data_IF_834143745199
#
_entry.id   IF_834143745199
#
_cell.length_a   1.000
_cell.length_b   1.000
_cell.length_c   1.000
_cell.angle_alpha   90.00
_cell.angle_beta   90.00
_cell.angle_gamma   90.00
#
_symmetry.space_group_name_H-M   'P 1'
#
loop_
_entity.id
_entity.type
_entity.pdbx_description
1 polymer ?
#
# COMPACT_ATOMS: atom_id res chain seq x y z
N UNK A 1 -23.37 15.18 16.30
CA UNK A 1 -22.07 15.40 15.45
C UNK A 1 -21.20 14.39 15.02
N UNK A 2 -20.48 14.21 13.82
CA UNK A 2 -19.61 13.26 13.87
C UNK A 2 -18.03 14.11 12.53
N UNK A 3 -17.66 13.66 13.51
CA UNK A 3 -16.24 13.87 12.65
C UNK A 3 -15.50 12.75 11.26
N UNK A 4 -14.67 13.43 10.67
CA UNK A 4 -13.98 12.62 10.01
C UNK A 4 -12.62 13.17 9.61
N UNK A 5 -12.00 11.97 9.56
CA UNK A 5 -9.82 11.98 9.53
C UNK A 5 -9.64 11.27 8.33
N UNK A 6 -8.68 12.03 7.54
CA UNK A 6 -8.46 11.26 6.18
C UNK A 6 -6.77 10.91 6.45
N UNK A 7 -6.49 9.94 6.94
CA UNK A 7 -5.22 9.76 7.32
C UNK A 7 -3.60 8.87 6.42
N UNK A 8 -2.80 8.81 6.52
CA UNK A 8 -2.20 8.23 5.39
C UNK A 8 -1.90 8.68 4.12
N UNK A 9 -1.94 7.78 2.59
CA UNK A 9 -1.88 8.10 1.37
C UNK A 9 -2.80 7.85 1.16
N UNK A 10 -3.48 8.74 0.24
CA UNK A 10 -4.76 8.55 -0.62
C UNK A 10 -4.96 7.20 -1.37
N UNK A 11 -6.56 7.06 -1.21
CA UNK A 11 -6.65 5.72 -1.89
C UNK A 11 -8.34 5.96 -2.73
N UNK A 12 -8.61 5.75 -4.27
CA UNK A 12 -9.78 5.91 -4.59
C UNK A 12 -10.55 5.30 -3.97
N UNK A 13 -12.00 6.58 -3.77
CA UNK A 13 -13.13 6.37 -2.94
C UNK A 13 -12.97 6.57 -1.73
N UNK A 14 -12.25 7.61 -1.23
CA UNK A 14 -12.27 8.51 0.50
C UNK A 14 -13.28 9.41 0.36
N UNK A 15 -13.49 10.24 -1.14
CA UNK A 15 -14.45 10.55 -1.20
C UNK A 15 -15.77 10.30 -0.76
N UNK A 16 -15.93 9.27 -1.50
CA UNK A 16 -17.46 8.41 -1.35
C UNK A 16 -17.52 7.28 0.27
N UNK A 17 -16.31 7.53 1.18
CA UNK A 17 -16.66 7.32 2.32
C UNK A 17 -17.06 8.43 2.93
N UNK A 18 -17.13 10.08 3.11
CA UNK A 18 -17.24 10.95 2.96
C UNK A 18 -18.53 11.45 3.05
N UNK A 19 -19.36 10.72 1.29
CA UNK A 19 -20.44 11.19 0.77
C UNK A 19 -21.56 9.93 1.61
N UNK A 20 -21.28 8.91 1.88
CA UNK A 20 -21.81 7.77 2.98
C UNK A 20 -21.93 8.18 4.03
N UNK A 21 -21.09 8.99 4.69
CA UNK A 21 -21.08 9.56 6.43
C UNK A 21 -21.92 11.02 5.96
N UNK A 22 -22.44 11.73 5.24
CA UNK A 22 -23.29 12.63 5.08
C UNK A 22 -24.83 12.09 4.33
N UNK A 23 -24.49 11.62 3.50
CA UNK A 23 -26.26 10.82 3.42
C UNK A 23 -26.55 10.02 4.45
N UNK A 24 -25.96 9.35 5.16
CA UNK A 24 -26.66 8.61 6.74
C UNK A 24 -27.05 9.68 7.76
N UNK A 25 -26.07 10.57 7.67
CA UNK A 25 -26.26 12.17 8.49
C UNK A 25 -27.19 12.55 7.79
N UNK A 26 -28.03 13.02 6.64
CA UNK A 26 -29.15 13.83 6.30
C UNK A 26 -30.51 12.98 6.23
N UNK A 27 -29.84 11.55 6.10
CA UNK A 27 -31.53 10.95 6.59
C UNK A 27 -32.09 10.45 7.91
N UNK A 28 -30.96 10.37 8.60
CA UNK A 28 -31.58 10.30 9.65
C UNK A 28 -32.04 11.68 10.66
N UNK A 29 -31.62 12.55 9.93
CA UNK A 29 -31.81 14.52 10.29
C UNK A 29 -33.36 14.13 9.39
N UNK A 30 -34.06 14.08 8.53
CA UNK A 30 -35.34 13.60 7.81
C UNK A 30 -36.20 12.63 8.71
N UNK A 31 -35.72 11.75 8.66
CA UNK A 31 -36.26 10.92 9.55
C UNK A 31 -36.85 11.54 10.77
N UNK A 32 -35.74 12.32 11.67
CA UNK A 32 -36.14 12.44 12.88
C UNK A 32 -37.19 13.28 13.29
N UNK A 33 -38.07 13.84 11.78
CA UNK A 33 -38.85 14.71 12.05
C UNK A 33 -38.45 16.19 12.41
N UNK A 34 -37.62 16.83 12.43
CA UNK A 34 -36.50 17.98 12.74
C UNK A 34 -37.31 19.06 11.49
N UNK A 35 -38.32 19.94 11.60
CA UNK A 35 -38.47 20.41 10.50
C UNK A 35 -37.42 21.44 10.06
N UNK A 36 -37.79 21.92 8.91
CA UNK A 36 -36.63 23.12 8.14
C UNK A 36 -35.74 23.94 8.49
N UNK A 37 -36.33 24.36 9.94
CA UNK A 37 -35.72 24.94 11.23
C UNK A 37 -34.42 24.23 11.89
N UNK A 38 -34.15 23.25 11.46
CA UNK A 38 -33.15 21.79 11.97
C UNK A 38 -31.94 22.57 11.80
N UNK A 39 -31.02 22.19 12.66
CA UNK A 39 -29.36 22.42 12.61
C UNK A 39 -28.99 21.45 11.72
N UNK A 40 -28.41 22.25 10.31
CA UNK A 40 -28.28 20.83 9.20
C UNK A 40 -27.40 19.71 10.03
N UNK A 41 -27.22 19.26 9.01
CA UNK A 41 -26.18 17.74 9.11
C UNK A 41 -24.88 17.87 9.83
N UNK A 42 -25.07 17.48 10.99
CA UNK A 42 -23.86 18.19 11.28
C UNK A 42 -22.26 17.04 11.67
N UNK A 43 -21.94 17.51 10.48
CA UNK A 43 -20.55 16.64 10.11
C UNK A 43 -19.07 17.32 9.47
N UNK A 44 -18.33 17.34 10.51
CA UNK A 44 -16.86 18.39 10.07
C UNK A 44 -15.70 17.04 9.51
N UNK A 45 -14.91 17.74 8.39
CA UNK A 45 -13.97 17.04 8.36
C UNK A 45 -12.64 17.63 8.96
N UNK A 46 -11.36 16.78 9.63
CA UNK A 46 -10.32 17.81 9.66
C UNK A 46 -9.29 17.70 9.04
N UNK A 47 -8.44 18.69 8.66
CA UNK A 47 -7.49 19.01 7.32
C UNK A 47 -6.27 18.47 7.85
N UNK A 48 -5.63 17.75 6.67
CA UNK A 48 -4.43 17.54 6.33
C UNK A 48 -3.56 16.36 7.56
N UNK A 49 -5.11 15.56 7.69
CA UNK A 49 -4.71 14.58 8.48
C UNK A 49 -4.79 14.14 10.02
N UNK A 50 -4.32 13.71 10.76
CA UNK A 50 -4.07 13.38 12.17
C UNK A 50 -3.37 14.79 13.13
N UNK A 51 -2.53 15.46 11.82
CA UNK A 51 -1.90 16.82 11.96
C UNK A 51 -3.08 17.94 12.37
N UNK A 52 -4.37 17.94 11.45
CA UNK A 52 -5.51 18.92 11.50
C UNK A 52 -5.94 18.50 13.03
N UNK A 53 -6.28 17.29 13.47
CA UNK A 53 -7.08 16.58 14.69
C UNK A 53 -6.07 17.72 15.76
N UNK A 54 -4.19 17.88 15.91
CA UNK A 54 -3.62 17.92 16.97
C UNK A 54 -4.27 19.47 16.81
N UNK A 55 -4.30 20.03 15.84
CA UNK A 55 -4.13 21.86 15.22
C UNK A 55 -5.91 22.29 15.77
N UNK A 56 -6.83 21.35 15.80
CA UNK A 56 -7.73 21.61 16.00
C UNK A 56 -8.75 22.48 14.16
N UNK A 57 -7.87 21.99 13.57
CA UNK A 57 -8.35 22.77 12.15
C UNK A 57 -9.05 21.88 11.86
N UNK A 58 -10.60 22.35 11.36
CA UNK A 58 -11.85 21.51 11.12
C UNK A 58 -12.33 21.96 10.22
N UNK A 59 -13.55 21.65 9.21
CA UNK A 59 -14.16 22.56 8.56
C UNK A 59 -15.61 21.56 8.52
N UNK A 60 -16.90 22.28 8.38
CA UNK A 60 -18.22 21.29 7.97
C UNK A 60 -18.04 20.77 6.78
N UNK A 61 -18.51 19.77 6.33
CA UNK A 61 -18.66 19.24 5.39
C UNK A 61 -20.00 18.77 5.29
N UNK A 62 -21.19 19.80 3.95
CA UNK A 62 -22.37 19.58 3.40
C UNK A 62 -22.31 19.14 2.14
N UNK A 63 -23.49 19.51 1.47
CA UNK A 63 -24.01 18.64 0.10
C UNK A 63 -22.88 19.79 -0.73
N UNK A 64 -23.17 20.55 -0.44
CA UNK A 64 -22.43 21.64 -1.37
C UNK A 64 -20.70 21.13 -1.33
N UNK A 65 -19.97 21.24 -0.34
CA UNK A 65 -18.70 20.79 -0.37
C UNK A 65 -18.78 19.32 -1.48
N UNK A 66 -19.57 18.83 -1.24
CA UNK A 66 -19.28 16.90 -1.45
C UNK A 66 -19.77 17.04 -3.06
N UNK A 67 -20.78 18.02 -3.33
CA UNK A 67 -21.33 18.39 -5.19
C UNK A 67 -20.16 17.58 -6.27
N UNK A 68 -19.15 18.53 -5.99
CA UNK A 68 -18.09 17.93 -6.88
C UNK A 68 -17.36 17.47 -6.78
N UNK A 69 -17.40 16.27 -5.87
CA UNK A 69 -16.43 15.28 -5.13
C UNK A 69 -17.01 13.57 -4.88
N UNK A 70 -18.62 13.50 -5.41
CA UNK A 70 -18.98 12.53 -5.73
C UNK A 70 -18.30 11.44 -6.51
N UNK A 71 -17.88 10.52 -6.28
CA UNK A 71 -17.13 9.51 -7.39
C UNK A 71 -16.09 10.12 -7.95
N UNK A 72 -15.38 11.48 -6.82
CA UNK A 72 -13.64 11.45 -7.24
C UNK A 72 -12.96 10.81 -6.90
N UNK A 73 -11.63 10.64 -7.03
CA UNK A 73 -11.12 9.94 -6.95
C UNK A 73 -9.87 10.99 -5.77
N UNK A 74 -9.02 10.74 -4.93
CA UNK A 74 -8.23 11.69 -3.97
C UNK A 74 -9.23 11.99 -2.75
N UNK A 75 -8.02 12.63 -1.77
CA UNK A 75 -8.45 12.99 -0.77
C UNK A 75 -8.56 14.04 -0.55
N UNK A 76 -8.48 15.28 -1.29
CA UNK A 76 -8.65 16.52 -1.67
C UNK A 76 -9.63 17.15 -1.00
N UNK A 77 -10.99 16.57 -0.38
CA UNK A 77 -11.92 17.48 0.53
C UNK A 77 -11.40 17.88 2.06
N UNK A 78 -10.28 16.93 2.26
CA UNK A 78 -9.70 17.50 3.63
C UNK A 78 -8.70 17.38 3.44
N UNK A 79 -8.14 16.67 2.49
CA UNK A 79 -6.25 16.48 2.98
C UNK A 79 -5.92 15.75 3.72
N UNK A 80 -4.61 14.71 3.63
CA UNK A 80 -4.01 13.89 4.69
C UNK A 80 -2.67 14.02 5.10
N UNK A 81 -2.48 13.35 5.78
CA UNK A 81 -1.28 13.90 6.72
C UNK A 81 -0.77 12.41 7.31
N UNK A 82 0.42 11.67 7.39
CA UNK A 82 1.20 10.69 8.26
C UNK A 82 1.24 11.16 9.85
N UNK A 83 0.93 11.86 9.94
CA UNK A 83 1.17 12.49 11.54
C UNK A 83 1.35 11.34 12.55
N UNK A 84 2.36 10.68 13.47
CA UNK A 84 1.90 9.72 14.37
C UNK A 84 1.50 10.44 15.73
N UNK A 85 0.48 9.94 15.75
CA UNK A 85 -0.49 9.59 17.66
C UNK A 85 0.08 9.21 18.05
N UNK A 86 1.14 9.12 19.28
CA UNK A 86 1.74 7.86 20.46
C UNK A 86 2.41 8.45 21.54
N UNK A 87 1.76 9.32 21.66
CA UNK A 87 2.22 10.29 23.39
C UNK A 87 0.80 10.13 24.20
N UNK A 88 0.66 10.99 24.83
CA UNK A 88 -0.49 11.17 25.87
C UNK A 88 -0.62 12.30 25.67
N UNK A 89 0.01 13.06 25.25
CA UNK A 89 -0.06 14.89 24.94
C UNK A 89 -0.91 14.81 23.52
N UNK A 90 -0.65 14.24 22.80
CA UNK A 90 -0.74 13.83 21.65
C UNK A 90 -2.65 13.47 21.59
N UNK A 91 -3.15 12.54 22.76
CA UNK A 91 -4.12 11.60 22.76
C UNK A 91 -5.38 12.79 23.24
N UNK A 92 -4.24 13.75 24.57
CA UNK A 92 -5.14 14.69 25.29
C UNK A 92 -4.91 15.85 24.40
N UNK A 93 -4.55 16.31 23.40
CA UNK A 93 -4.45 17.22 22.01
C UNK A 93 -6.28 16.67 21.17
N UNK A 94 -6.27 15.71 20.90
CA UNK A 94 -7.23 14.86 19.77
C UNK A 94 -8.33 14.95 20.74
N UNK A 95 -8.55 14.32 22.17
CA UNK A 95 -9.36 14.95 22.87
C UNK A 95 -10.32 15.97 23.15
N UNK A 96 -9.43 16.97 23.32
CA UNK A 96 -10.09 18.54 23.67
C UNK A 96 -10.19 19.32 21.86
N UNK A 97 -9.68 18.38 20.69
CA UNK A 97 -10.15 19.08 19.77
C UNK A 97 -11.62 18.30 19.45
N UNK A 98 -11.91 17.48 20.11
CA UNK A 98 -13.52 15.94 19.84
C UNK A 98 -14.47 17.03 20.85
N UNK A 99 -13.97 17.26 22.17
CA UNK A 99 -14.68 18.18 22.96
C UNK A 99 -14.87 19.66 22.62
N UNK A 100 -13.94 20.35 21.70
CA UNK A 100 -14.27 21.75 21.34
C UNK A 100 -15.18 21.51 20.25
N UNK A 101 -15.28 20.13 19.05
CA UNK A 101 -15.91 20.29 18.43
C UNK A 101 -17.14 19.68 18.41
N UNK A 102 -17.60 19.37 19.65
CA UNK A 102 -18.71 18.49 20.01
C UNK A 102 -19.02 17.30 19.56
N UNK A 103 -18.18 16.34 19.27
CA UNK A 103 -18.51 15.18 18.27
C UNK A 103 -18.78 14.04 19.20
N UNK A 104 -19.96 13.57 18.93
CA UNK A 104 -20.03 12.12 19.11
C UNK A 104 -19.51 11.27 18.77
N UNK A 105 -18.93 11.10 17.81
CA UNK A 105 -17.98 10.39 17.08
C UNK A 105 -17.10 10.90 16.10
N UNK A 106 -15.90 10.29 16.25
CA UNK A 106 -14.64 10.45 14.74
C UNK A 106 -14.32 9.49 14.22
N UNK A 107 -14.82 9.56 13.09
CA UNK A 107 -14.60 8.44 11.73
C UNK A 107 -13.11 8.45 11.29
N UNK A 108 -11.81 7.52 11.67
CA UNK A 108 -10.50 7.68 11.15
C UNK A 108 -10.76 6.39 10.01
N UNK A 109 -10.25 7.29 8.80
CA UNK A 109 -9.94 7.00 7.49
C UNK A 109 -8.85 6.03 7.30
N UNK A 110 -8.13 5.15 7.43
CA UNK A 110 -6.67 4.83 7.09
C UNK A 110 -6.21 3.21 7.01
N UNK A 111 -4.92 3.04 6.99
CA UNK A 111 -4.54 1.89 7.11
C UNK A 111 -4.01 1.62 8.45
N UNK A 112 -3.30 -0.10 8.56
CA UNK A 112 -2.80 -0.09 10.06
C UNK A 112 -2.92 0.31 10.76
N UNK A 113 -1.41 1.39 10.36
CA UNK A 113 -1.06 2.26 11.06
C UNK A 113 -1.63 3.35 11.59
N UNK A 114 -2.97 4.16 10.73
CA UNK A 114 -3.80 4.89 11.39
C UNK A 114 -4.78 4.19 12.23
N UNK A 115 -5.27 3.04 11.97
CA UNK A 115 -6.55 2.17 13.15
C UNK A 115 -5.66 1.86 13.74
N UNK A 116 -4.44 1.49 14.47
CA UNK A 116 -3.12 1.32 15.39
C UNK A 116 -3.62 2.43 16.54
N UNK A 117 -3.48 4.06 15.88
CA UNK A 117 -3.40 4.91 16.16
C UNK A 117 -5.09 4.73 16.90
N UNK A 118 -6.03 5.07 15.55
CA UNK A 118 -7.68 4.91 16.80
C UNK A 118 -7.66 4.02 17.41
N UNK A 119 -7.34 2.90 17.56
CA UNK A 119 -7.85 1.65 18.89
C UNK A 119 -7.33 2.49 19.87
N UNK A 120 -5.73 2.99 19.83
CA UNK A 120 -5.57 3.65 21.02
C UNK A 120 -6.16 4.87 21.81
N UNK A 121 -6.44 5.75 21.02
CA UNK A 121 -7.44 6.96 20.87
C UNK A 121 -8.78 6.94 21.37
N UNK A 122 -9.61 5.51 21.05
CA UNK A 122 -10.62 4.99 21.06
C UNK A 122 -10.48 4.74 22.90
N UNK A 123 -9.73 3.80 23.43
CA UNK A 123 -9.46 3.32 24.85
C UNK A 123 -9.03 5.06 25.89
N UNK A 124 -8.10 5.46 25.08
CA UNK A 124 -7.87 6.64 26.16
C UNK A 124 -9.02 8.22 25.93
N UNK A 125 -9.89 7.92 24.90
CA UNK A 125 -10.97 9.11 25.36
C UNK A 125 -12.40 8.46 25.54
N UNK A 126 -12.06 6.62 26.04
CA UNK A 126 -13.61 6.19 26.56
C UNK A 126 -13.36 6.72 28.31
N UNK A 127 -11.69 6.85 28.72
CA UNK A 127 -11.45 7.05 29.72
C UNK A 127 -11.46 7.98 30.71
N UNK A 128 -12.15 9.09 29.68
CA UNK A 128 -12.27 10.59 30.27
C UNK A 128 -13.74 10.94 30.33
N UNK A 129 -14.67 10.93 31.72
CA UNK A 129 -16.21 10.98 31.47
C UNK A 129 -16.68 12.43 30.77
N UNK A 130 -15.60 13.45 30.54
CA UNK A 130 -15.69 14.55 29.57
C UNK A 130 -16.09 14.25 28.26
N UNK A 131 -15.79 13.02 28.06
CA UNK A 131 -15.45 12.78 26.66
C UNK A 131 -16.44 11.97 25.81
N UNK A 132 -17.72 11.99 25.00
CA UNK A 132 -18.46 11.03 24.77
C UNK A 132 -18.16 10.46 23.25
N UNK A 133 -17.02 10.92 22.87
CA UNK A 133 -16.24 10.73 21.36
C UNK A 133 -16.36 9.01 21.24
N UNK A 134 -17.16 8.52 20.17
CA UNK A 134 -16.53 7.46 20.08
C UNK A 134 -15.45 7.27 18.87
N UNK A 135 -14.85 5.75 18.87
CA UNK A 135 -13.77 6.31 17.63
C UNK A 135 -14.22 4.97 16.54
N UNK A 136 -14.42 5.41 15.79
CA UNK A 136 -14.57 4.22 13.96
C UNK A 136 -13.38 4.15 13.25
N UNK A 137 -13.00 3.33 13.21
CA UNK A 137 -11.91 3.21 11.84
C UNK A 137 -12.97 2.60 10.59
N UNK A 138 -12.12 3.17 9.27
CA UNK A 138 -12.81 2.68 7.84
C UNK A 138 -11.12 2.25 7.56
N UNK A 139 -11.01 0.85 6.39
CA UNK A 139 -10.06 0.25 6.14
C UNK A 139 -9.78 0.50 4.88
N UNK A 140 -9.00 1.68 5.11
CA UNK A 140 -8.08 2.43 3.86
C UNK A 140 -7.02 1.82 3.50
N UNK A 141 -6.36 1.12 2.40
CA UNK A 141 -5.16 1.07 2.07
C UNK A 141 -5.11 0.66 0.22
N UNK A 142 -4.15 0.94 -0.47
CA UNK A 142 -3.95 0.25 -1.62
C UNK A 142 -2.74 -0.85 -1.98
N UNK A 143 -2.40 -0.97 -0.72
CA UNK A 143 -1.34 -2.34 -0.73
C UNK A 143 -1.95 -3.20 0.13
N UNK A 144 -3.82 -3.57 0.15
CA UNK A 144 -4.62 -4.64 0.89
C UNK A 144 -3.77 -5.44 1.76
N UNK A 145 -3.47 -4.52 2.73
CA UNK A 145 -2.75 -5.03 3.91
C UNK A 145 -3.65 -4.92 5.18
N UNK A 146 -4.64 -4.41 5.19
CA UNK A 146 -5.18 -4.63 5.78
C UNK A 146 -6.28 -5.58 5.97
N UNK A 147 -5.92 -6.46 6.55
CA UNK A 147 -7.25 -7.71 6.75
C UNK A 147 -7.78 -8.40 7.95
N UNK A 148 -8.60 -9.03 7.55
CA UNK A 148 -9.29 -10.06 9.36
C UNK A 148 -10.50 -9.43 10.00
N UNK A 149 -10.91 -10.61 10.60
CA UNK A 149 -12.02 -9.76 11.53
C UNK A 149 -13.31 -9.48 10.42
N UNK A 150 -13.44 -10.20 9.10
CA UNK A 150 -14.39 -9.68 8.42
C UNK A 150 -13.76 -8.59 7.47
N UNK A 151 -12.72 -8.00 7.34
CA UNK A 151 -12.39 -7.55 6.18
C UNK A 151 -11.67 -7.90 5.30
N UNK A 152 -12.42 -8.69 4.05
CA UNK A 152 -11.60 -9.40 2.99
C UNK A 152 -10.90 -8.46 2.21
N UNK A 153 -11.03 -7.11 2.27
CA UNK A 153 -10.54 -5.90 1.03
C UNK A 153 -10.63 -4.58 1.62
N UNK A 154 -9.44 -3.95 1.58
CA UNK A 154 -9.20 -2.74 1.54
C UNK A 154 -9.61 -2.09 0.64
N UNK A 155 -10.52 -0.54 0.85
CA UNK A 155 -10.82 0.46 -0.32
C UNK A 155 -9.44 0.84 -0.98
N UNK A 156 -9.56 1.39 -2.51
CA UNK A 156 -8.83 1.97 -3.08
C UNK A 156 -7.77 0.75 -3.93
N UNK A 157 -7.80 -0.49 -3.43
CA UNK A 157 -7.28 -2.17 -3.83
C UNK A 157 -7.49 -2.38 -4.96
N UNK A 158 -9.13 -2.35 -6.07
CA UNK A 158 -9.20 -2.51 -6.92
C UNK A 158 -9.12 -1.55 -7.86
N UNK A 159 -9.10 -0.48 -7.65
CA UNK A 159 -8.99 0.64 -8.61
C UNK A 159 -7.68 1.03 -8.67
N UNK A 160 -6.83 0.82 -7.72
CA UNK A 160 -5.38 1.16 -7.87
C UNK A 160 -4.81 -0.03 -8.75
N UNK A 161 -5.43 -1.21 -8.86
CA UNK A 161 -4.57 -2.79 -9.64
C UNK A 161 -5.06 -2.34 -11.12
N UNK A 162 -6.36 -2.16 -11.28
CA UNK A 162 -6.83 -1.44 -12.07
C UNK A 162 -6.24 -0.76 -13.15
N UNK A 163 -5.60 0.60 -12.80
CA UNK A 163 -4.99 1.73 -13.21
C UNK A 163 -3.70 0.71 -13.66
N UNK A 164 -2.94 -0.06 -12.27
CA UNK A 164 -1.43 -0.46 -12.57
C UNK A 164 -1.54 -1.36 -13.44
N UNK A 165 -2.48 -2.79 -13.76
CA UNK A 165 -3.05 -3.73 -14.73
C UNK A 165 -2.74 -3.07 -16.07
N UNK A 166 -3.49 -1.97 -16.65
CA UNK A 166 -3.77 -1.79 -17.67
C UNK A 166 -2.22 -0.69 -18.47
N UNK A 167 -1.54 -0.26 -17.06
CA UNK A 167 -0.42 0.26 -17.24
C UNK A 167 0.71 -0.66 -18.24
N UNK A 168 0.34 -1.48 -17.16
CA UNK A 168 1.56 -2.92 -17.38
C UNK A 168 1.16 -3.82 -18.45
N UNK A 169 -0.66 -4.24 -18.84
CA UNK A 169 -0.72 -4.63 -19.70
C UNK A 169 -0.26 -4.20 -21.61
N UNK A 170 -0.13 -2.22 -21.57
CA UNK A 170 0.18 -1.86 -22.77
C UNK A 170 1.59 -1.67 -22.68
N UNK A 171 2.47 -2.15 -21.60
CA UNK A 171 4.06 -2.24 -21.72
C UNK A 171 4.20 -3.85 -22.42
N UNK A 172 3.32 -4.46 -21.89
CA UNK A 172 3.71 -6.11 -22.31
C UNK A 172 3.02 -5.82 -23.98
N UNK A 173 2.47 -5.19 -24.46
CA UNK A 173 2.17 -5.48 -25.37
C UNK A 173 2.85 -4.58 -26.82
N UNK A 174 3.75 -3.70 -26.14
CA UNK A 174 4.87 -2.37 -26.48
C UNK A 174 5.83 -3.54 -26.63
N UNK A 175 6.05 -3.94 -25.54
CA UNK A 175 7.30 -4.93 -25.43
C UNK A 175 7.57 -6.53 -26.69
N UNK A 176 6.19 -7.27 -26.71
CA UNK A 176 5.77 -8.04 -27.84
C UNK A 176 5.79 -7.10 -29.58
N UNK A 177 5.71 -5.84 -29.53
CA UNK A 177 5.89 -5.10 -30.59
C UNK A 177 6.37 -4.59 -31.32
N UNK A 178 7.62 -4.44 -30.27
CA UNK A 178 9.17 -3.73 -30.48
C UNK A 178 10.08 -4.74 -30.66
N UNK A 179 9.84 -5.85 -29.85
CA UNK A 179 10.98 -7.13 -29.89
C UNK A 179 12.11 -6.60 -29.26
N UNK A 180 12.40 -5.49 -28.62
CA UNK A 180 13.66 -5.41 -28.29
C UNK A 180 13.86 -4.71 -26.38
N UNK A 181 12.73 -4.52 -26.03
CA UNK A 181 12.68 -3.93 -24.60
C UNK A 181 12.57 -4.79 -23.59
N UNK A 182 13.36 -5.05 -22.99
CA UNK A 182 13.16 -5.55 -21.30
C UNK A 182 12.71 -4.60 -20.24
N UNK A 183 11.12 -4.47 -19.78
CA UNK A 183 10.60 -3.35 -19.19
C UNK A 183 10.54 -4.26 -17.39
N UNK A 184 11.61 -3.36 -16.68
CA UNK A 184 11.28 -3.82 -15.22
C UNK A 184 10.06 -2.40 -14.72
N UNK A 185 9.20 -3.22 -14.13
CA UNK A 185 8.41 -2.41 -13.48
C UNK A 185 8.18 -2.66 -11.92
N UNK A 186 8.78 -1.35 -11.23
CA UNK A 186 8.02 -1.41 -10.06
C UNK A 186 6.81 -1.03 -9.54
N UNK A 187 6.01 -1.77 -8.84
CA UNK A 187 4.65 -2.01 -8.62
C UNK A 187 5.03 -1.56 -6.72
N UNK A 188 3.86 -0.24 -6.85
CA UNK A 188 3.60 -0.09 -5.10
C UNK A 188 3.00 -1.12 -4.35
N UNK A 189 3.65 -1.11 -2.93
CA UNK A 189 3.59 -2.10 -2.76
C UNK A 189 4.58 -2.50 -1.23
N UNK A 190 4.25 -1.51 0.26
CA UNK A 190 5.51 -1.58 0.82
C UNK A 190 5.77 -2.32 1.69
N UNK A 191 4.96 -3.50 2.04
CA UNK A 191 4.89 -4.86 3.09
C UNK A 191 4.71 -5.62 2.53
N UNK A 192 3.78 -5.77 1.48
CA UNK A 192 2.85 -6.62 0.61
C UNK A 192 2.99 -6.76 -0.45
N UNK A 193 2.87 -8.10 -1.07
CA UNK A 193 3.08 -7.82 -2.61
C UNK A 193 1.56 -7.96 -3.55
N UNK A 194 0.73 -7.87 -2.37
CA UNK A 194 -0.79 -8.20 -3.22
C UNK A 194 -0.89 -7.28 -4.39
N UNK A 195 -0.96 -6.22 -4.53
CA UNK A 195 -0.82 -5.42 -6.25
C UNK A 195 0.17 -6.17 -7.01
N UNK A 196 1.55 -6.11 -6.72
CA UNK A 196 2.41 -6.93 -7.49
C UNK A 196 1.63 -8.98 -8.05
N UNK A 197 0.98 -9.48 -7.19
CA UNK A 197 0.62 -10.40 -7.57
C UNK A 197 -0.88 -10.07 -8.07
N UNK A 198 -1.42 -9.36 -7.52
CA UNK A 198 -2.78 -9.23 -8.80
C UNK A 198 -2.47 -8.90 -10.26
N UNK A 199 -1.80 -7.96 -10.19
CA UNK A 199 -0.99 -7.34 -12.19
C UNK A 199 -0.22 -8.26 -12.57
N UNK A 200 0.56 -9.56 -11.66
CA UNK A 200 0.81 -10.41 -12.64
C UNK A 200 -0.07 -11.46 -13.27
N UNK A 201 -1.23 -11.75 -12.25
CA UNK A 201 -2.37 -12.00 -12.58
C UNK A 201 -3.29 -12.15 -13.48
N UNK A 202 -3.64 -10.43 -13.75
CA UNK A 202 -4.36 -9.86 -14.43
C UNK A 202 -3.14 -9.68 -16.49
N UNK A 203 -1.85 -9.49 -16.38
CA UNK A 203 -1.23 -8.92 -17.34
C UNK A 203 -0.13 -10.27 -18.15
N UNK A 204 0.10 -11.24 -17.02
CA UNK A 204 0.66 -12.24 -17.29
C UNK A 204 1.91 -12.15 -17.75
N UNK A 205 2.84 -11.54 -17.00
CA UNK A 205 4.18 -10.65 -17.24
C UNK A 205 5.46 -12.04 -17.25
N UNK A 206 6.66 -12.08 -17.78
CA UNK A 206 7.55 -13.03 -17.87
C UNK A 206 7.95 -13.20 -16.64
N UNK A 207 8.07 -12.29 -15.76
CA UNK A 207 8.56 -12.26 -14.59
C UNK A 207 7.54 -11.76 -13.26
N UNK A 208 7.32 -12.04 -12.41
CA UNK A 208 6.71 -11.32 -11.22
C UNK A 208 7.18 -11.54 -9.65
N UNK A 209 8.10 -10.99 -9.09
CA UNK A 209 8.59 -11.10 -7.85
C UNK A 209 7.53 -11.09 -6.77
N UNK A 210 7.49 -12.13 -5.88
CA UNK A 210 6.62 -12.43 -4.63
C UNK A 210 7.76 -11.82 -3.65
N UNK A 211 7.37 -10.98 -3.38
CA UNK A 211 8.51 -10.67 -1.95
C UNK A 211 8.34 -11.65 -0.44
N UNK A 212 7.23 -12.77 -0.27
CA UNK A 212 6.77 -13.03 0.56
C UNK A 212 7.73 -14.60 0.42
N UNK A 213 7.15 -14.93 -0.73
CA UNK A 213 7.97 -16.05 -1.46
C UNK A 213 9.37 -15.95 -1.41
N UNK A 214 10.07 -15.13 -1.75
CA UNK A 214 11.43 -14.57 -2.21
C UNK A 214 12.08 -14.98 -0.22
N UNK A 215 11.33 -14.24 0.48
CA UNK A 215 11.60 -14.09 2.34
C UNK A 215 11.66 -15.78 2.50
N UNK A 216 10.43 -16.52 2.05
CA UNK A 216 10.01 -18.01 2.46
C UNK A 216 11.01 -19.19 1.98
N UNK A 217 12.00 -18.94 0.77
CA UNK A 217 12.45 -19.53 0.35
C UNK A 217 14.25 -19.23 0.65
N UNK A 218 14.47 -18.08 1.06
CA UNK A 218 15.51 -17.64 1.40
C UNK A 218 16.73 -17.09 0.46
N UNK A 219 15.48 -16.92 -0.89
CA UNK A 219 15.99 -16.03 -1.83
C UNK A 219 17.11 -14.86 -1.93
N UNK A 220 18.45 -14.89 -2.25
CA UNK A 220 19.27 -13.89 -2.36
C UNK A 220 19.02 -13.11 -3.15
N UNK A 221 19.89 -11.38 -2.83
CA UNK A 221 19.27 -10.58 -4.13
C UNK A 221 20.03 -11.46 -5.53
N UNK A 222 21.90 -11.86 -5.37
CA UNK A 222 22.09 -12.47 -6.37
C UNK A 222 21.68 -13.73 -7.02
N UNK A 223 20.67 -14.62 -6.45
CA UNK A 223 20.05 -15.23 -6.87
C UNK A 223 18.74 -15.12 -7.92
N UNK A 224 18.37 -13.93 -6.93
CA UNK A 224 17.21 -13.17 -8.21
C UNK A 224 17.24 -12.48 -9.26
N UNK A 225 18.67 -12.25 -9.43
CA UNK A 225 19.84 -11.15 -10.46
C UNK A 225 19.93 -12.21 -11.70
N UNK A 226 20.28 -13.42 -10.81
CA UNK A 226 21.25 -14.83 -11.88
C UNK A 226 19.66 -15.32 -12.82
N UNK A 227 18.45 -15.70 -12.15
CA UNK A 227 17.41 -16.22 -12.23
C UNK A 227 16.72 -15.20 -13.88
N UNK A 228 16.48 -13.94 -13.58
CA UNK A 228 16.26 -12.90 -14.79
C UNK A 228 17.32 -13.31 -15.38
N UNK A 229 18.73 -12.72 -15.46
CA UNK A 229 19.90 -13.04 -16.23
C UNK A 229 19.81 -14.47 -17.16
N UNK A 230 19.78 -15.17 -16.64
CA UNK A 230 19.17 -17.00 -17.35
C UNK A 230 17.99 -16.50 -17.29
N UNK A 231 17.12 -16.66 -17.49
CA UNK A 231 15.93 -15.93 -18.61
C UNK A 231 16.59 -14.95 -19.81
N UNK A 232 16.58 -14.04 -19.76
CA UNK A 232 16.74 -13.44 -20.78
C UNK A 232 17.69 -13.77 -21.26
N UNK A 233 18.90 -14.67 -21.60
CA UNK A 233 19.37 -15.12 -22.04
C UNK A 233 18.85 -16.41 -23.19
N UNK A 234 18.14 -17.14 -22.22
CA UNK A 234 17.28 -18.16 -22.75
C UNK A 234 16.17 -17.56 -23.69
N UNK A 235 15.04 -16.76 -23.74
CA UNK A 235 14.57 -16.11 -24.49
C UNK A 235 15.14 -15.57 -26.01
N UNK A 236 16.63 -15.10 -25.79
CA UNK A 236 17.50 -14.17 -26.27
C UNK A 236 18.08 -15.60 -27.55
N UNK A 237 18.09 -16.56 -26.77
CA UNK A 237 18.48 -17.62 -28.15
C UNK A 237 17.22 -18.47 -28.80
N UNK A 238 15.73 -17.92 -28.73
CA UNK A 238 14.56 -18.02 -28.89
C UNK A 238 14.63 -17.15 -30.38
N UNK A 239 15.53 -16.20 -29.99
CA UNK A 239 14.91 -14.84 -31.09
C UNK A 239 13.78 -14.03 -30.18
N UNK A 240 13.67 -14.54 -28.90
CA UNK A 240 12.97 -13.27 -28.17
C UNK A 240 13.81 -12.00 -27.39
N UNK A 241 14.00 -10.87 -27.69
CA UNK A 241 15.22 -9.87 -27.01
C UNK A 241 14.13 -9.06 -26.13
N UNK A 242 12.94 -9.60 -25.55
CA UNK A 242 12.34 -8.28 -24.89
C UNK A 242 11.38 -9.27 -23.73
N UNK A 243 10.84 -8.80 -23.00
CA UNK A 243 10.37 -8.84 -21.81
C UNK A 243 9.52 -8.10 -20.80
N UNK A 244 9.21 -8.35 -20.13
CA UNK A 244 8.22 -7.48 -18.31
C UNK A 244 8.72 -8.18 -17.12
N UNK A 245 9.55 -7.55 -16.26
CA UNK A 245 9.39 -7.94 -15.10
C UNK A 245 8.93 -7.24 -14.41
N UNK A 246 7.82 -7.92 -13.11
CA UNK A 246 7.30 -6.91 -12.05
C UNK A 246 8.31 -7.22 -10.83
N UNK A 247 8.10 -5.84 -10.18
CA UNK A 247 8.83 -6.05 -8.74
C UNK A 247 8.12 -5.31 -7.80
N UNK A 248 8.00 -5.98 -6.60
CA UNK A 248 7.33 -5.05 -5.42
C UNK A 248 8.12 -3.91 -4.90
N UNK A 249 7.70 -3.37 -4.72
CA UNK A 249 8.15 -1.78 -4.14
C UNK A 249 8.78 -2.25 -3.04
N UNK A 250 8.75 -3.04 -2.10
CA UNK A 250 9.11 -3.32 -0.47
C UNK A 250 10.11 -4.82 -0.58
N UNK A 251 10.38 -5.06 -2.22
CA UNK A 251 11.01 -6.48 -2.50
C UNK A 251 12.57 -6.48 -1.40
N UNK A 252 13.62 -5.40 -1.44
CA UNK A 252 14.30 -5.48 -0.65
C UNK A 252 14.45 -5.72 1.02
N UNK A 253 13.26 -5.57 1.59
CA UNK A 253 13.16 -6.06 3.41
C UNK A 253 12.40 -7.69 2.72
N UNK A 254 12.57 -8.14 1.57
CA UNK A 254 12.02 -9.38 1.91
C UNK A 254 13.24 -10.17 1.25
N UNK A 255 14.25 -10.00 0.95
CA UNK A 255 15.86 -10.45 0.55
C UNK A 255 16.32 -10.55 1.75
N UNK A 256 16.44 -11.97 2.22
CA UNK A 256 17.27 -11.79 3.60
C UNK A 256 18.59 -11.10 3.66
N UNK A 257 19.08 -10.95 2.67
CA UNK A 257 20.66 -10.53 3.09
C UNK A 257 20.36 -9.11 3.11
N UNK A 258 19.87 -8.20 2.14
CA UNK A 258 19.54 -7.11 1.98
C UNK A 258 19.40 -6.77 3.06
N UNK A 259 17.65 -7.48 3.94
CA UNK A 259 17.09 -7.57 5.04
C UNK A 259 17.77 -7.08 6.55
N UNK A 260 18.63 -7.93 6.97
CA UNK A 260 19.75 -7.76 7.29
C UNK A 260 20.60 -7.02 7.21
N UNK A 261 21.20 -6.58 6.31
CA UNK A 261 22.39 -5.42 5.89
C UNK A 261 21.08 -3.97 6.82
N UNK A 262 20.07 -3.99 5.97
CA UNK A 262 19.30 -2.50 6.59
C UNK A 262 18.55 -2.43 8.12
N UNK A 263 19.06 -3.60 8.68
CA UNK A 263 18.18 -3.91 10.32
C UNK A 263 20.10 -3.82 10.80
N UNK A 264 21.00 -4.11 10.20
CA UNK A 264 22.57 -3.50 10.77
C UNK A 264 22.50 -2.00 10.42
N UNK A 265 22.15 -1.28 9.82
CA UNK A 265 22.55 0.01 8.58
C UNK A 265 21.63 0.84 9.84
N UNK A 266 20.12 0.04 10.57
CA UNK A 266 19.68 0.51 11.25
C UNK A 266 20.11 1.11 12.68
N UNK A 267 21.03 -0.17 13.50
CA UNK A 267 21.48 0.17 14.52
C UNK A 267 23.07 0.79 14.14
N UNK A 268 23.67 1.03 13.13
CA UNK A 268 25.04 1.81 13.07
C UNK A 268 24.58 3.24 13.16
N UNK A 269 23.32 3.78 12.49
CA UNK A 269 22.63 4.72 12.14
C UNK A 269 21.35 5.06 12.78
N UNK A 270 21.03 5.22 13.72
CA UNK A 270 19.58 5.44 14.69
C UNK A 270 19.29 6.56 15.01
N UNK A 271 19.29 7.82 13.86
CA UNK A 271 18.67 8.96 13.62
C UNK A 271 19.07 9.22 11.94
N UNK A 272 19.33 8.75 11.33
CA UNK A 272 20.03 8.81 9.99
C UNK A 272 20.97 10.20 9.94
N UNK A 273 21.81 9.66 8.91
CA UNK A 273 23.38 10.80 8.48
C UNK A 273 24.16 10.69 9.99
N UNK A 274 25.19 9.73 9.93
CA UNK A 274 26.09 9.69 10.88
C UNK A 274 27.38 9.32 9.96
N UNK A 275 28.53 10.07 9.53
CA UNK A 275 29.78 9.48 8.65
C UNK A 275 30.35 8.31 8.27
N UNK A 276 29.56 8.39 7.03
CA UNK A 276 29.40 6.85 6.13
C UNK A 276 31.51 6.02 5.99
N UNK A 277 32.13 6.86 6.25
CA UNK A 277 33.66 6.64 6.43
C UNK A 277 33.89 5.32 7.25
N UNK A 278 33.05 4.72 8.05
CA UNK A 278 33.27 3.88 9.47
C UNK A 278 31.89 3.10 9.51
N UNK A 279 31.15 3.02 8.42
CA UNK A 279 29.49 2.09 8.57
C UNK A 279 30.41 0.54 8.23
N UNK A 280 30.87 -0.21 7.01
CA UNK A 280 31.07 -1.23 6.36
C UNK A 280 32.05 -1.68 7.62
N UNK A 281 33.22 -1.69 8.64
CA UNK A 281 33.94 -1.65 9.65
C UNK A 281 32.97 -1.80 10.70
N UNK A 282 31.15 -1.59 10.93
CA UNK A 282 30.64 -1.76 12.07
C UNK A 282 29.70 -2.83 11.60
N UNK A 283 29.26 -3.42 10.51
CA UNK A 283 28.60 -4.05 9.80
C UNK A 283 29.70 -5.65 9.91
N UNK A 284 28.84 -6.72 10.18
CA UNK A 284 29.06 -8.16 10.04
C UNK A 284 29.72 -8.77 8.98
N UNK A 285 30.61 -9.64 8.75
CA UNK A 285 30.99 -9.97 7.58
C UNK A 285 30.03 -10.31 5.87
N UNK A 286 28.94 -11.05 6.62
CA UNK A 286 27.22 -11.31 5.66
C UNK A 286 27.08 -9.53 5.10
N UNK A 287 27.05 -8.66 5.91
CA UNK A 287 26.38 -7.80 5.36
C UNK A 287 27.06 -6.81 4.85
N UNK A 288 28.50 -6.83 5.39
CA UNK A 288 29.39 -6.11 4.42
C UNK A 288 29.66 -6.79 3.09
N UNK A 289 29.29 -8.04 2.77
CA UNK A 289 29.14 -8.72 1.62
C UNK A 289 28.46 -8.19 0.54
N UNK A 290 27.28 -8.13 1.31
CA UNK A 290 25.94 -7.53 0.74
C UNK A 290 25.74 -6.06 0.31
N UNK A 291 26.42 -4.79 0.86
CA UNK A 291 26.89 -3.80 0.80
C UNK A 291 27.60 -3.75 -0.38
N UNK A 292 28.96 -4.43 -0.09
CA UNK A 292 30.18 -4.72 -1.46
C UNK A 292 29.36 -5.08 -2.91
N UNK A 293 27.99 -5.66 -2.61
CA UNK A 293 27.65 -6.30 -4.03
C UNK A 293 26.47 -5.11 -4.39
N UNK A 294 26.19 -4.32 -4.06
CA UNK A 294 25.19 -3.22 -4.02
C UNK A 294 25.86 -1.97 -4.73
N UNK A 295 25.10 -0.99 -5.73
CA UNK A 295 25.28 0.30 -6.49
C UNK A 295 25.63 0.86 -5.23
N UNK A 296 26.43 2.07 -5.59
CA UNK A 296 27.14 2.71 -4.68
C UNK A 296 25.76 3.92 -4.19
N UNK A 297 25.34 4.07 -5.07
CA UNK A 297 23.99 5.00 -5.31
C UNK A 297 23.07 4.83 -3.92
N UNK A 298 23.12 4.02 -4.70
CA UNK A 298 21.86 2.40 -3.85
C UNK A 298 22.12 2.36 -1.89
N UNK A 299 23.73 2.12 -1.66
CA UNK A 299 23.80 1.72 -0.41
C UNK A 299 23.75 3.05 0.40
N UNK A 300 23.96 4.46 -0.43
CA UNK A 300 24.02 5.25 0.70
C UNK A 300 22.68 6.01 0.62
N UNK A 301 21.69 5.36 -0.22
CA UNK A 301 20.33 5.72 -0.15
C UNK A 301 19.60 4.94 0.95
N UNK A 302 20.16 3.45 1.27
CA UNK A 302 19.75 2.44 2.19
C UNK A 302 20.07 3.49 3.50
N UNK A 303 21.52 3.84 3.68
CA UNK A 303 21.86 4.56 4.87
C UNK A 303 20.95 5.97 5.16
N UNK A 304 20.76 6.11 4.35
CA UNK A 304 19.96 7.96 4.52
C UNK A 304 18.57 7.63 4.76
N UNK A 305 17.28 6.57 4.68
CA UNK A 305 16.09 6.77 4.10
C UNK A 305 15.38 6.31 5.35
N UNK A 306 14.67 6.85 6.58
CA UNK A 306 13.79 6.48 7.18
C UNK A 306 12.52 7.36 7.43
N UNK A 307 10.94 6.92 7.35
CA UNK A 307 10.34 7.69 7.29
C UNK A 307 9.59 8.27 9.34
N UNK A 308 8.11 8.87 9.44
CA UNK A 308 7.91 9.53 10.70
C UNK A 308 7.50 7.97 12.03
N UNK A 309 7.75 6.64 11.58
CA UNK A 309 7.50 5.70 11.65
C UNK A 309 8.44 4.68 12.40
N UNK A 310 9.38 5.28 11.88
CA UNK A 310 10.98 4.74 12.05
C UNK A 310 11.38 3.46 10.82
N UNK A 311 10.58 3.33 9.91
CA UNK A 311 10.65 2.37 8.56
C UNK A 311 11.51 2.85 7.52
N UNK A 312 12.25 2.10 6.76
CA UNK A 312 12.97 2.23 5.73
C UNK A 312 12.28 3.27 4.79
N UNK A 313 12.15 3.94 4.16
CA UNK A 313 11.45 4.52 2.70
C UNK A 313 11.63 4.01 1.59
N UNK A 314 11.35 2.56 1.26
CA UNK A 314 11.72 1.73 -0.12
C UNK A 314 11.12 2.51 -1.11
N UNK A 315 9.77 2.72 -0.74
CA UNK A 315 9.68 4.03 -2.37
C UNK A 315 10.35 4.88 -2.61
N UNK A 316 12.13 5.51 -1.91
CA UNK A 316 12.66 6.53 -2.33
C UNK A 316 13.49 5.31 -3.60
N UNK A 317 14.08 4.26 -2.99
CA UNK A 317 15.30 2.88 -3.51
C UNK A 317 14.24 2.56 -4.87
N UNK A 318 14.86 2.98 -5.96
CA UNK A 318 14.62 2.53 -7.51
C UNK A 318 14.83 1.11 -7.48
N UNK A 319 14.20 0.14 -6.68
CA UNK A 319 14.70 -1.04 -7.16
C UNK A 319 14.66 -1.68 -8.61
N UNK A 320 13.56 -1.42 -9.34
CA UNK A 320 13.88 -1.96 -10.17
C UNK A 320 14.85 -1.25 -11.47
N UNK A 321 15.72 -0.32 -10.96
CA UNK A 321 16.76 -0.08 -11.71
C UNK A 321 17.81 -0.45 -11.11
N UNK A 322 17.77 -0.84 -9.70
CA UNK A 322 19.19 -2.11 -9.19
C UNK A 322 18.78 -3.28 -9.60
N UNK A 323 17.77 -4.04 -9.94
CA UNK A 323 17.89 -5.11 -10.55
C UNK A 323 18.11 -5.19 -11.89
N UNK A 324 18.02 -3.86 -12.73
CA UNK A 324 18.04 -4.14 -14.26
C UNK A 324 19.32 -3.94 -14.43
N UNK A 325 20.31 -2.86 -13.54
CA UNK A 325 21.45 -2.42 -13.59
C UNK A 325 22.39 -3.87 -13.13
N UNK A 326 22.25 -4.28 -12.16
CA UNK A 326 23.03 -5.80 -11.82
C UNK A 326 22.67 -6.68 -13.12
N UNK A 327 21.20 -7.21 -13.48
CA UNK A 327 21.22 -8.15 -14.72
C UNK A 327 22.04 -7.51 -15.92
N UNK A 328 22.00 -6.38 -16.06
CA UNK A 328 23.22 -6.07 -17.16
C UNK A 328 24.56 -6.35 -16.50
N UNK A 329 25.46 -5.89 -15.70
CA UNK A 329 26.36 -6.12 -15.47
C UNK A 329 26.51 -8.18 -15.26
N UNK A 330 25.33 -8.53 -14.79
CA UNK A 330 25.61 -10.19 -15.16
C UNK A 330 25.88 -10.81 -16.89
N UNK A 331 24.84 -9.84 -17.31
CA UNK A 331 24.89 -10.73 -18.90
C UNK A 331 26.06 -10.18 -19.15
N UNK A 332 26.62 -9.28 -19.43
CA UNK A 332 27.91 -8.35 -19.70
C UNK A 332 28.99 -9.30 -19.04
N UNK A 333 29.33 -9.57 -18.21
CA UNK A 333 30.25 -10.48 -17.48
C UNK A 333 30.28 -11.57 -17.80
N UNK A 334 29.10 -12.75 -18.22
CA UNK A 334 28.79 -13.91 -19.41
C UNK A 334 29.21 -13.66 -20.41
N UNK A 335 28.94 -12.43 -20.88
CA UNK A 335 29.93 -12.38 -22.35
C UNK A 335 30.63 -12.30 -23.22
N UNK A 336 31.71 -11.86 -21.66
CA UNK A 336 32.60 -11.53 -22.08
C UNK A 336 33.82 -13.00 -21.85
N UNK A 337 33.03 -13.65 -20.63
CA UNK A 337 33.89 -15.09 -20.73
C UNK A 337 33.26 -15.56 -21.81
N UNK A 338 32.29 -16.02 -22.25
CA UNK A 338 31.78 -16.61 -23.97
C UNK A 338 32.64 -16.78 -25.06
N UNK A 339 33.32 -14.94 -25.27
CA UNK A 339 34.00 -15.12 -26.47
C UNK A 339 35.41 -15.11 -26.01
N UNK A 340 35.95 -14.88 -24.64
CA UNK A 340 37.08 -15.72 -24.66
C UNK A 340 37.08 -17.34 -24.80
N UNK A 341 36.32 -18.03 -24.69
CA UNK A 341 36.02 -19.39 -24.84
C UNK A 341 35.83 -19.66 -26.55
N UNK A 342 35.60 -18.90 -27.25
CA UNK A 342 35.39 -18.73 -28.99
C UNK A 342 34.17 -19.90 -28.72
N UNK A 343 32.85 -19.96 -28.32
CA UNK A 343 31.95 -20.01 -28.08
C UNK A 343 30.95 -19.35 -28.91
N UNK A 344 30.13 -20.04 -29.47
CA UNK A 344 28.91 -18.95 -30.36
C UNK A 344 28.12 -18.06 -29.45
N UNK A 345 28.88 -17.01 -28.77
CA UNK A 345 27.64 -16.03 -27.86
C UNK A 345 26.94 -15.82 -28.57
N UNK A 346 25.78 -15.90 -28.24
CA UNK A 346 24.46 -15.31 -28.18
C UNK A 346 24.65 -13.48 -27.67
N UNK A 347 24.71 -12.91 -28.73
CA UNK A 347 25.08 -11.60 -27.96
C UNK A 347 23.64 -11.41 -27.42
N UNK A 348 22.64 -11.75 -26.50
CA UNK A 348 21.74 -11.11 -26.29
C UNK A 348 21.69 -9.37 -25.44
N UNK A 349 21.21 -9.09 -26.74
CA UNK A 349 21.32 -7.25 -26.73
C UNK A 349 20.07 -7.19 -25.64
N UNK A 350 20.25 -6.74 -24.17
CA UNK A 350 19.61 -6.50 -23.14
C UNK A 350 19.06 -4.59 -23.13
N UNK A 351 18.24 -3.90 -23.47
CA UNK A 351 18.35 -3.01 -23.05
C UNK A 351 16.92 -2.50 -22.30
N UNK A 352 16.95 -2.57 -20.51
CA UNK A 352 15.64 -2.16 -19.92
C UNK A 352 15.28 -0.80 -19.96
N UNK A 353 14.02 -1.06 -19.73
CA UNK A 353 13.57 0.21 -19.39
C UNK A 353 12.65 0.22 -18.32
N UNK A 354 12.87 1.08 -17.31
CA UNK A 354 12.43 1.36 -16.14
C UNK A 354 11.20 2.14 -15.40
N UNK A 355 10.09 1.56 -15.00
CA UNK A 355 8.60 2.10 -15.00
C UNK A 355 8.71 2.13 -13.29
N UNK A 356 7.75 2.45 -13.03
CA UNK A 356 7.11 3.20 -11.47
C UNK A 356 5.81 3.29 -11.36
N UNK A 357 4.68 1.84 -11.50
CA UNK A 357 3.51 2.03 -11.05
C UNK A 357 3.08 2.48 -9.25
N UNK A 358 2.55 3.50 -9.16
CA UNK A 358 2.40 3.87 -7.27
C UNK A 358 1.66 5.48 -7.41
N UNK A 359 1.84 6.06 -7.90
CA UNK A 359 1.61 7.98 -7.43
C UNK A 359 -0.20 8.04 -8.43
N UNK A 360 -0.14 7.57 -9.82
CA UNK A 360 -1.15 7.34 -10.51
C UNK A 360 -2.58 6.77 -10.43
N UNK A 361 -1.96 5.62 -9.73
CA UNK A 361 -3.06 5.07 -8.95
C UNK A 361 -4.17 5.30 -7.95
N UNK A 362 -3.02 5.65 -7.16
CA UNK A 362 -3.67 6.50 -5.45
C UNK A 362 -4.63 7.42 -5.71
N UNK A 363 -4.92 8.24 -6.50
CA UNK A 363 -6.08 9.43 -6.56
C UNK A 363 -6.97 9.36 -8.05
N UNK A 364 -6.52 8.16 -8.85
CA UNK A 364 -7.59 8.25 -10.07
C UNK A 364 -9.06 7.76 -9.47
N UNK A 365 -9.80 7.90 -10.25
CA UNK A 365 -10.87 7.52 -10.11
C UNK A 365 -11.19 6.14 -9.48
N UNK A 366 -12.87 6.22 -8.50
CA UNK A 366 -13.00 4.87 -7.90
C UNK A 366 -13.42 3.84 -8.94
N UNK A 367 -12.94 2.90 -9.34
CA UNK A 367 -14.02 1.81 -9.82
C UNK A 367 -15.35 1.76 -9.60
N UNK A 368 -16.46 1.42 -10.43
CA UNK A 368 -17.57 1.28 -9.21
C UNK A 368 -17.37 0.65 -8.00
N UNK A 369 -17.05 -0.89 -8.04
CA UNK A 369 -16.26 -1.34 -6.58
C UNK A 369 -16.11 -0.82 -5.63
N UNK A 370 -14.99 0.26 -5.42
CA UNK A 370 -14.82 0.99 -4.62
C UNK A 370 -15.66 2.10 -4.60
N UNK A 371 -16.18 2.66 -5.36
CA UNK A 371 -17.12 3.65 -5.20
C UNK A 371 -18.40 3.24 -4.18
N UNK A 372 -18.88 2.04 -4.86
CA UNK A 372 -20.19 1.55 -3.92
C UNK A 372 -19.54 1.13 -2.46
N UNK A 373 -18.36 0.55 -2.68
CA UNK A 373 -17.77 -0.19 -1.49
C UNK A 373 -17.21 0.76 -0.13
N UNK A 374 -16.26 1.89 -0.47
CA UNK A 374 -16.04 3.04 0.20
C UNK A 374 -17.50 3.67 0.96
N UNK A 375 -18.57 3.65 0.05
CA UNK A 375 -19.45 4.38 0.09
C UNK A 375 -20.51 3.96 1.29
N UNK A 376 -20.23 2.52 1.04
CA UNK A 376 -21.14 1.47 2.23
C UNK A 376 -19.94 1.64 3.57
N UNK A 377 -18.96 1.47 3.76
CA UNK A 377 -18.40 1.61 4.58
C UNK A 377 -18.23 3.40 4.97
N UNK A 378 -18.32 4.63 5.00
CA UNK A 378 -18.84 5.75 5.52
C UNK A 378 -20.15 5.45 5.70
N UNK A 379 -21.45 5.20 5.52
CA UNK A 379 -22.58 5.24 5.59
C UNK A 379 -22.41 3.78 7.43
N UNK A 380 -21.84 2.56 6.97
CA UNK A 380 -21.53 1.67 8.17
C UNK A 380 -21.02 2.77 9.12
N UNK A 381 -19.97 3.30 9.08
CA UNK A 381 -18.83 4.03 9.84
C UNK A 381 -19.45 5.29 10.76
N UNK A 382 -20.96 5.73 9.86
CA UNK A 382 -21.65 7.30 10.62
C UNK A 382 -22.66 6.30 11.60
N UNK A 383 -23.17 5.00 10.94
CA UNK A 383 -23.69 4.30 11.65
C UNK A 383 -23.35 3.77 12.96
N UNK A 384 -22.17 3.11 13.13
CA UNK A 384 -21.62 2.88 14.08
C UNK A 384 -21.37 4.08 15.06
N UNK A 385 -20.61 4.89 14.28
CA UNK A 385 -20.29 5.85 15.36
C UNK A 385 -21.53 7.20 16.02
N UNK A 386 -22.14 6.85 15.42
CA UNK A 386 -23.30 7.83 16.49
C UNK A 386 -24.40 7.14 17.35
N UNK A 387 -24.01 5.52 16.59
CA UNK A 387 -24.82 4.34 17.92
C UNK A 387 -23.59 4.69 19.09
N UNK A 388 -22.66 4.70 19.26
CA UNK A 388 -21.75 5.05 20.47
C UNK A 388 -21.20 3.47 20.20
N UNK A 389 -20.57 3.07 18.93
CA UNK A 389 -19.95 1.85 19.00
C UNK A 389 -18.10 2.32 18.97
N UNK A 390 -17.28 1.96 19.92
CA UNK A 390 -15.66 2.46 19.80
C UNK A 390 -15.34 1.25 20.07
N UNK A 391 -13.64 2.14 19.38
CA UNK A 391 -12.80 0.59 19.24
C UNK A 391 -13.04 0.05 18.24
N UNK A 392 -13.87 0.18 17.28
CA UNK A 392 -14.41 -1.12 16.38
C UNK A 392 -13.84 -0.24 14.79
N UNK A 393 -13.83 -1.16 13.49
CA UNK A 393 -13.29 -0.45 12.21
C UNK A 393 -14.39 -0.90 11.78
N UNK A 394 -15.15 -0.36 10.78
CA UNK A 394 -16.72 -0.87 10.13
C UNK A 394 -15.93 -2.16 8.80
N UNK A 395 -16.77 -2.78 8.60
CA UNK A 395 -16.57 -3.64 7.39
C UNK A 395 -17.79 -3.64 6.82
N UNK A 396 -17.65 -4.38 5.53
CA UNK A 396 -18.47 -4.89 4.38
C UNK A 396 -18.59 -6.40 4.32
N UNK A 397 -19.14 -7.35 4.55
CA UNK A 397 -19.22 -8.81 4.31
C UNK A 397 -19.54 -8.88 2.96
N UNK A 398 -19.14 -9.84 2.76
CA UNK A 398 -19.38 -10.92 1.16
C UNK A 398 -19.24 -9.57 0.23
N UNK A 399 -18.12 -9.06 0.10
CA UNK A 399 -18.07 -7.92 -0.77
C UNK A 399 -18.07 -8.45 -2.67
N UNK A 400 -17.58 -9.94 -2.47
CA UNK A 400 -17.62 -10.93 -3.90
C UNK A 400 -19.34 -11.04 -4.13
N UNK A 401 -20.06 -10.81 -3.69
CA UNK A 401 -21.12 -11.07 -3.97
C UNK A 401 -21.15 -9.70 -5.66
N UNK A 402 -22.13 -10.86 -6.34
CA UNK A 402 -22.60 -10.27 -7.72
C UNK A 402 -23.32 -8.55 -7.55
N UNK A 403 -23.87 -8.55 -6.43
CA UNK A 403 -24.88 -7.49 -6.38
C UNK A 403 -24.72 -6.89 -4.95
N UNK A 404 -24.32 -5.74 -4.82
CA UNK A 404 -24.13 -4.75 -3.54
C UNK A 404 -25.50 -4.72 -2.32
N UNK A 405 -26.48 -4.94 -2.73
CA UNK A 405 -27.52 -5.36 -2.27
C UNK A 405 -27.70 -6.63 -1.29
N UNK A 406 -26.71 -7.43 -1.50
CA UNK A 406 -26.42 -8.97 -0.99
C UNK A 406 -25.05 -8.62 0.33
N UNK A 407 -24.60 -7.24 0.34
CA UNK A 407 -23.67 -6.71 1.14
C UNK A 407 -24.02 -6.76 2.68
N UNK A 408 -23.37 -7.47 3.34
CA UNK A 408 -23.91 -6.95 4.83
C UNK A 408 -22.71 -6.20 5.64
N UNK A 409 -23.27 -5.22 6.63
CA UNK A 409 -22.14 -4.25 6.68
C UNK A 409 -21.54 -4.83 8.45
N UNK A 410 -20.82 -4.48 9.30
CA UNK A 410 -20.63 -4.64 10.79
C UNK A 410 -19.65 -4.15 11.46
N UNK A 411 -19.40 -4.11 12.17
CA UNK A 411 -18.16 -3.48 12.91
C UNK A 411 -17.10 -4.37 13.88
N UNK A 412 -15.72 -4.70 13.14
CA UNK A 412 -14.98 -5.56 14.09
C UNK A 412 -14.20 -4.80 15.36
N UNK A 413 -14.12 -5.45 16.46
CA UNK A 413 -13.75 -4.94 17.37
C UNK A 413 -12.02 -4.66 17.02
N UNK A 414 -10.83 -3.00 17.02
CA UNK A 414 -10.23 -3.26 16.42
C UNK A 414 -9.07 -3.78 16.87
N UNK A 415 -8.82 -4.56 18.68
CA UNK A 415 -8.51 -5.30 19.61
C UNK A 415 -8.41 -6.40 18.83
N UNK A 416 -9.33 -7.17 17.95
CA UNK A 416 -9.16 -8.17 17.82
C UNK A 416 -8.09 -8.30 16.50
N UNK A 417 -7.91 -7.43 15.99
CA UNK A 417 -6.87 -7.28 14.58
C UNK A 417 -5.14 -6.92 15.16
N UNK A 418 -5.27 -6.27 16.44
CA UNK A 418 -3.77 -6.41 16.97
C UNK A 418 -2.93 -7.70 17.61
N UNK A 419 -1.71 -7.25 17.25
CA UNK A 419 -0.59 -8.33 17.93
C UNK A 419 0.63 -7.41 18.17
N UNK A 420 1.38 -7.93 19.11
CA UNK A 420 2.73 -7.44 19.25
C UNK A 420 3.62 -8.09 18.47
N UNK A 421 4.59 -6.53 18.30
CA UNK A 421 5.57 -6.01 16.92
C UNK A 421 6.40 -5.82 18.12
N UNK A 422 7.57 -6.16 17.36
CA UNK A 422 8.87 -5.63 17.88
C UNK A 422 9.38 -3.92 17.44
N UNK A 423 9.17 -3.12 17.64
CA UNK A 423 9.27 -2.08 16.86
C UNK A 423 10.40 -0.64 17.48
N UNK A 424 11.54 -0.46 17.04
CA UNK A 424 12.54 0.08 17.89
C UNK A 424 13.06 -0.37 18.94
N UNK A 425 13.11 -1.31 18.62
CA UNK A 425 13.53 -2.49 20.00
C UNK A 425 12.62 -2.40 21.08
N UNK A 426 11.71 -1.81 21.02
CA UNK A 426 10.38 -2.02 22.07
C UNK A 426 9.26 -3.04 22.08
N UNK A 427 8.31 -4.14 22.76
CA UNK A 427 7.72 -4.18 21.97
C UNK A 427 6.16 -3.44 22.19
N UNK A 428 5.05 -3.76 20.89
CA UNK A 428 4.35 -2.31 20.50
C UNK A 428 2.67 -2.99 20.01
N UNK A 429 1.75 -2.85 20.75
CA UNK A 429 0.80 -3.37 19.97
C UNK A 429 0.48 -2.71 18.99
N UNK A 430 0.72 -3.24 18.17
CA UNK A 430 -0.11 -2.76 16.73
C UNK A 430 -0.79 -3.69 15.63
N UNK A 431 -2.09 -3.02 15.08
CA UNK A 431 -2.41 -3.68 13.45
C UNK A 431 -1.61 -4.61 13.07
N UNK A 432 -1.83 -6.65 12.53
CA UNK A 432 -1.01 -6.58 12.13
C UNK A 432 -1.18 -6.42 10.09
N UNK A 433 -0.16 -6.25 9.96
CA UNK A 433 -0.21 -5.75 8.18
C UNK A 433 -0.28 -7.79 7.66
N UNK A 434 -1.35 -7.80 6.72
CA UNK A 434 -1.44 -9.09 6.04
C UNK A 434 -0.75 -9.30 4.66
N UNK A 435 0.13 -9.96 4.53
CA UNK A 435 1.16 -10.55 3.75
C UNK A 435 0.38 -11.10 2.31
N UNK A 436 0.52 -11.64 1.41
CA UNK A 436 0.15 -12.45 0.76
C UNK A 436 0.18 -13.74 1.25
N UNK A 437 -0.59 -14.20 1.50
CA UNK A 437 -0.97 -16.16 1.53
C UNK A 437 -0.12 -17.03 0.28
N UNK A 438 0.60 -17.35 1.16
CA UNK A 438 1.46 -17.94 -0.13
C UNK A 438 0.63 -19.78 -0.44
N UNK A 439 -0.25 -19.90 1.03
CA UNK A 439 -1.47 -21.09 1.02
C UNK A 439 -2.25 -20.74 -0.14
N UNK A 440 -2.49 -19.25 0.00
CA UNK A 440 -3.99 -19.07 -0.40
C UNK A 440 -4.34 -19.43 -1.86
N UNK A 441 -5.53 -19.62 -2.59
CA UNK A 441 -5.80 -19.45 -3.95
C UNK A 441 -5.04 -18.48 -4.94
N UNK A 442 -4.81 -17.22 -4.95
CA UNK A 442 -4.19 -16.19 -6.14
C UNK A 442 -2.84 -16.94 -6.20
N UNK A 443 -2.07 -16.65 -4.81
CA UNK A 443 -1.32 -17.32 -4.94
C UNK A 443 -0.64 -18.67 -5.89
N UNK A 444 -1.50 -19.87 -5.50
CA UNK A 444 -1.81 -21.21 -5.60
C UNK A 444 -2.05 -20.89 -7.38
N UNK A 445 -2.75 -20.17 -7.91
CA UNK A 445 -3.68 -19.30 -9.42
C UNK A 445 -2.03 -18.79 -9.85
N UNK A 446 -1.27 -17.83 -9.34
CA UNK A 446 -0.18 -17.13 -10.05
C UNK A 446 1.11 -18.60 -10.35
N UNK A 447 1.26 -19.04 -9.27
CA UNK A 447 2.32 -20.41 -9.36
C UNK A 447 1.85 -21.09 -10.60
N UNK A 448 0.76 -21.82 -10.19
CA UNK A 448 0.47 -22.90 -11.52
C UNK A 448 0.33 -22.32 -12.63
N UNK A 449 0.26 -20.87 -13.14
CA UNK A 449 0.72 -20.10 -14.30
C UNK A 449 2.56 -19.91 -14.60
N UNK A 450 3.42 -19.42 -14.25
CA UNK A 450 4.16 -18.58 -13.62
C UNK A 450 5.21 -18.82 -15.03
N UNK A 451 5.70 -20.19 -14.82
CA UNK A 451 6.11 -20.87 -15.68
C UNK A 451 6.06 -20.98 -16.81
N UNK A 452 4.75 -21.16 -17.09
CA UNK A 452 4.23 -20.86 -18.89
C UNK A 452 4.70 -19.68 -19.30
N UNK A 453 4.33 -18.74 -18.67
CA UNK A 453 4.62 -16.64 -18.63
C UNK A 453 6.52 -16.43 -19.29
N UNK A 454 7.28 -17.30 -18.52
CA UNK A 454 8.56 -16.97 -18.61
C UNK A 454 8.82 -17.12 -20.24
N UNK A 455 8.81 -18.61 -20.74
CA UNK A 455 9.62 -18.67 -22.00
C UNK A 455 8.25 -17.86 -23.49
N UNK A 456 7.01 -17.84 -23.08
CA UNK A 456 5.58 -17.36 -23.95
C UNK A 456 5.57 -16.19 -23.74
N UNK A 457 5.09 -15.54 -24.48
CA UNK A 457 4.58 -14.13 -24.45
C UNK A 457 3.17 -14.11 -24.56
N UNK A 458 2.29 -14.80 -22.94
CA UNK A 458 1.00 -14.99 -22.77
C UNK A 458 0.13 -13.66 -21.99
N UNK A 459 0.97 -12.49 -22.80
CA UNK A 459 0.47 -11.23 -21.94
C UNK A 459 -1.34 -11.14 -22.55
N UNK A 460 -1.49 -10.50 -21.56
CA UNK A 460 -2.98 -9.60 -21.47
C UNK A 460 -3.10 -8.51 -21.31
N UNK A 461 -3.78 -7.70 -21.88
CA UNK A 461 -3.87 -6.06 -21.98
C UNK A 461 -5.49 -5.80 -21.39
N UNK A 462 -5.97 -5.77 -20.27
CA UNK A 462 -6.85 -5.70 -19.53
C UNK A 462 -7.43 -4.22 -19.88
N UNK A 463 -6.90 -3.32 -20.43
CA UNK A 463 -7.61 -2.30 -21.14
C UNK A 463 -8.17 -1.15 -19.84
N UNK A 464 -8.54 -0.19 -20.23
CA UNK A 464 -8.98 0.96 -19.10
C UNK A 464 -10.17 0.89 -18.13
N UNK A 465 -10.82 0.99 -17.05
CA UNK A 465 -11.49 1.09 -16.20
C UNK A 465 -12.71 1.36 -16.89
N UNK A 466 -13.55 0.54 -17.02
CA UNK A 466 -14.90 1.30 -17.52
C UNK A 466 -16.04 1.94 -16.63
N UNK A 467 -16.65 2.56 -16.87
CA UNK A 467 -17.92 3.52 -15.78
C UNK A 467 -19.12 3.23 -16.69
N UNK A 468 -19.22 2.60 -18.25
CA UNK A 468 -20.75 2.82 -18.94
C UNK A 468 -20.81 2.26 -19.86
#
# INVERSE_FOLDING_TARGET
RLGLVFSGGPAPGGNNVAWGMLDCLERWAAESGRGDDAEPANFVGFLGGPDGLLRRRWKRVDAGEMKRRKNQGGFDLLGSGRTRLNTTAHFEAVRDACVEADLDGLVVCGGDDSNTNAAFLAEHLAADPNCRTAVVGVPKTIDDDLKGGGIGVSFGFDSASGVYAETIGNLCSDARSAGKYWHFVRVMGRNASHLTLECALRCAPNVALIGEEVAANGVTLEAVVDDIATLVEARAREGLTHGVVLVPEGLLAFVPDVAKLMDELARVHPGGASDTSNTMASLSMDAAKTAASLPNDIFAELTRTRDPHGNPRLSAVDTEKLLGRMVKSRIDAAGATRREEAQTAVDAKFSPVYHFCGYEGRSGLPTDFDATYAYALGYAAATLAAGGANGVIATVTNPEASSPRDWRVAGVPMCRLMRRESREGRERLVIKKTPVDLNGGAFAAFVSRRDGWRMVDRYACPGPVQFS
#
